data_IF_067097130977
#
_entry.id   IF_067097130977
#
_cell.length_a   1.000
_cell.length_b   1.000
_cell.length_c   1.000
_cell.angle_alpha   90.00
_cell.angle_beta   90.00
_cell.angle_gamma   90.00
#
_symmetry.space_group_name_H-M   'P 1'
#
loop_
_entity.id
_entity.type
_entity.pdbx_description
1 polymer ?
#
# COMPACT_ATOMS: atom_id res chain seq x y z
N UNK A 1 2.42 17.95 -1.96
CA UNK A 1 3.13 18.11 -0.32
C UNK A 1 3.42 16.60 -0.43
N UNK A 2 4.44 16.43 -0.18
CA UNK A 2 4.71 14.78 -0.03
C UNK A 2 4.31 13.91 1.28
N UNK A 3 4.33 13.01 1.30
CA UNK A 3 3.58 12.05 2.58
C UNK A 3 4.64 11.54 3.37
N UNK A 4 4.99 12.17 4.72
CA UNK A 4 5.60 12.09 5.77
C UNK A 4 6.05 10.54 5.37
N UNK A 5 7.27 10.01 5.29
CA UNK A 5 7.82 8.65 5.61
C UNK A 5 7.58 7.64 6.54
N UNK A 6 7.21 8.29 7.80
CA UNK A 6 7.09 8.01 8.65
C UNK A 6 6.01 7.43 8.65
N UNK A 7 4.35 8.10 7.89
CA UNK A 7 3.58 7.60 8.19
C UNK A 7 3.04 6.72 6.86
N UNK A 8 3.79 6.64 5.57
CA UNK A 8 4.40 5.64 4.97
C UNK A 8 4.47 4.30 5.46
N UNK A 9 5.14 4.55 6.23
CA UNK A 9 5.52 2.86 6.87
C UNK A 9 4.87 2.28 7.55
N UNK A 10 4.11 3.35 8.64
CA UNK A 10 3.00 2.73 9.43
C UNK A 10 1.77 2.16 8.94
N UNK A 11 2.05 3.08 7.67
CA UNK A 11 0.75 2.34 6.78
C UNK A 11 1.01 0.41 6.37
N UNK A 12 2.27 0.61 5.79
CA UNK A 12 2.78 -0.40 5.40
C UNK A 12 3.11 -1.53 6.27
N UNK A 13 3.52 -1.29 7.65
CA UNK A 13 3.54 -1.96 8.51
C UNK A 13 2.45 -2.66 8.88
N UNK A 14 1.37 -1.67 8.98
CA UNK A 14 -0.04 -2.29 9.73
C UNK A 14 -0.62 -3.48 8.27
N UNK A 15 -0.37 -3.33 7.15
CA UNK A 15 -0.86 -3.71 5.85
C UNK A 15 0.04 -5.47 6.21
N UNK A 16 1.22 -5.13 6.00
CA UNK A 16 2.17 -6.36 6.19
C UNK A 16 1.83 -7.45 7.47
N UNK A 17 1.48 -6.49 8.53
CA UNK A 17 1.17 -7.47 10.31
C UNK A 17 -0.54 -7.50 10.13
N UNK A 18 -1.13 -7.20 9.08
CA UNK A 18 -2.41 -7.77 9.01
C UNK A 18 -2.53 -8.52 8.11
N UNK A 19 -1.53 -9.19 7.03
CA UNK A 19 -1.61 -9.73 6.46
C UNK A 19 -1.29 -11.26 7.08
N UNK A 20 0.06 -11.32 7.81
CA UNK A 20 1.24 -11.77 8.46
C UNK A 20 -0.06 -12.64 9.75
N UNK A 21 -0.85 -11.68 10.02
CA UNK A 21 -1.93 -12.07 11.75
C UNK A 21 -3.11 -12.93 10.73
N UNK A 22 -3.70 -12.42 9.83
CA UNK A 22 -4.96 -13.46 8.83
C UNK A 22 -4.29 -14.52 8.51
N UNK A 23 -3.15 -14.82 8.16
CA UNK A 23 -2.86 -16.04 7.89
C UNK A 23 -2.43 -17.09 8.78
N UNK A 24 -1.83 -16.56 9.93
CA UNK A 24 -1.49 -17.23 11.24
C UNK A 24 -3.13 -17.40 12.35
N UNK A 25 -3.83 -16.55 11.69
CA UNK A 25 -5.23 -17.09 12.30
C UNK A 25 -5.93 -18.50 11.62
N UNK A 26 -5.91 -18.19 10.42
CA UNK A 26 -6.18 -19.14 9.39
C UNK A 26 -5.33 -20.80 9.63
N UNK A 27 -4.17 -20.38 9.77
CA UNK A 27 -3.43 -21.91 9.46
C UNK A 27 -3.94 -22.35 10.85
N UNK A 28 -3.83 -21.59 12.25
CA UNK A 28 -4.62 -22.30 13.72
C UNK A 28 -5.98 -22.42 13.44
N UNK A 29 -7.14 -21.76 12.76
CA UNK A 29 -8.20 -22.42 12.40
C UNK A 29 -8.47 -23.87 11.68
N UNK A 30 -7.50 -24.18 10.71
CA UNK A 30 -7.55 -25.29 9.86
C UNK A 30 -6.90 -25.81 10.79
N UNK A 31 -5.83 -26.02 11.73
CA UNK A 31 -5.43 -27.02 12.84
C UNK A 31 -6.20 -27.31 13.70
N UNK A 32 -7.38 -26.81 13.88
CA UNK A 32 -8.36 -27.12 15.21
C UNK A 32 -9.36 -27.87 14.47
N UNK A 33 -9.64 -27.49 13.10
CA UNK A 33 -10.83 -28.27 12.41
C UNK A 33 -10.11 -29.66 11.82
N UNK A 34 -8.76 -30.11 11.70
CA UNK A 34 -8.62 -31.22 11.58
C UNK A 34 -8.19 -31.81 12.76
N UNK A 35 -7.84 -31.56 13.93
CA UNK A 35 -7.50 -32.18 14.89
C UNK A 35 -7.83 -31.30 16.36
N UNK A 36 -9.35 -31.43 16.62
CA UNK A 36 -10.06 -30.87 17.79
C UNK A 36 -9.71 -31.18 18.95
N UNK A 37 -8.85 -32.40 19.06
CA UNK A 37 -8.18 -32.80 20.11
C UNK A 37 -7.71 -31.84 20.84
N UNK A 38 -6.13 -31.21 20.07
CA UNK A 38 -5.45 -29.84 20.35
C UNK A 38 -6.54 -29.07 20.84
N UNK A 39 -7.46 -28.30 20.54
CA UNK A 39 -8.24 -27.44 20.85
C UNK A 39 -8.60 -27.56 22.12
N UNK A 40 -9.02 -28.96 22.56
CA UNK A 40 -9.39 -29.37 23.58
C UNK A 40 -8.21 -29.32 24.96
N UNK A 41 -7.02 -30.08 24.48
CA UNK A 41 -6.24 -29.95 25.15
C UNK A 41 -5.55 -28.72 25.77
N UNK A 42 -5.63 -27.45 24.92
CA UNK A 42 -5.20 -25.77 24.89
C UNK A 42 -6.07 -25.23 25.74
N UNK A 43 -7.42 -25.87 25.94
CA UNK A 43 -8.08 -25.27 26.47
C UNK A 43 -8.50 -25.21 27.94
N UNK A 44 -8.29 -26.40 28.55
CA UNK A 44 -8.16 -27.75 29.62
C UNK A 44 -6.89 -27.12 30.05
N UNK A 45 -5.60 -27.24 29.40
CA UNK A 45 -4.49 -26.74 30.05
C UNK A 45 -4.11 -25.44 30.32
N UNK A 46 -4.82 -24.62 29.44
CA UNK A 46 -4.19 -22.92 29.61
C UNK A 46 -5.38 -21.94 29.71
N UNK A 47 -6.89 -22.34 30.52
CA UNK A 47 -8.12 -21.50 29.99
C UNK A 47 -7.75 -20.32 29.07
N UNK A 48 -7.34 -20.63 28.12
CA UNK A 48 -7.71 -20.37 26.69
C UNK A 48 -8.84 -20.30 25.97
N UNK A 49 -10.05 -19.31 26.13
CA UNK A 49 -11.04 -19.43 25.29
C UNK A 49 -10.56 -19.03 23.88
N UNK A 50 -10.36 -19.55 22.90
CA UNK A 50 -10.10 -19.32 21.82
C UNK A 50 -11.64 -19.33 21.11
N UNK A 51 -11.69 -17.88 20.55
CA UNK A 51 -12.69 -17.59 19.80
C UNK A 51 -12.58 -18.77 18.52
N UNK A 52 -13.55 -19.77 18.75
CA UNK A 52 -13.85 -20.88 17.25
C UNK A 52 -15.00 -20.09 16.29
N UNK A 53 -14.44 -19.15 15.89
CA UNK A 53 -15.13 -18.91 14.43
C UNK A 53 -15.17 -19.82 13.67
N UNK A 54 -16.39 -20.09 13.12
CA UNK A 54 -16.26 -21.05 11.90
C UNK A 54 -14.84 -20.53 11.21
N UNK A 55 -14.54 -22.15 10.15
CA UNK A 55 -13.99 -21.68 9.70
C UNK A 55 -13.83 -20.96 8.23
N UNK A 56 -15.17 -21.28 8.10
CA UNK A 56 -15.92 -20.10 6.90
C UNK A 56 -15.69 -19.00 7.00
N UNK A 57 -15.94 -18.63 8.53
CA UNK A 57 -16.04 -17.32 8.66
C UNK A 57 -14.41 -16.80 8.82
N UNK A 58 -13.60 -17.36 9.06
CA UNK A 58 -12.05 -17.31 9.09
C UNK A 58 -11.19 -16.83 7.51
N UNK A 59 -12.13 -17.79 6.50
CA UNK A 59 -11.81 -17.44 5.24
C UNK A 59 -12.15 -16.05 4.80
N UNK A 60 -13.58 -15.55 4.95
CA UNK A 60 -14.14 -14.08 4.67
C UNK A 60 -13.27 -13.43 5.07
N UNK A 61 -12.83 -13.13 6.25
CA UNK A 61 -12.21 -12.39 7.31
C UNK A 61 -10.94 -12.23 6.52
N UNK A 62 -9.87 -13.51 6.30
CA UNK A 62 -8.51 -13.43 5.44
C UNK A 62 -8.82 -12.89 4.05
N UNK A 63 -9.51 -13.24 3.31
CA UNK A 63 -9.95 -12.74 1.74
C UNK A 63 -10.40 -11.10 2.23
N UNK A 64 -11.02 -10.35 3.05
CA UNK A 64 -11.34 -8.94 3.32
C UNK A 64 -10.01 -8.62 4.00
N UNK A 65 -9.36 -9.45 4.14
CA UNK A 65 -7.96 -8.71 5.12
C UNK A 65 -6.74 -8.42 4.03
N UNK A 66 -7.32 -9.25 3.13
CA UNK A 66 -5.87 -9.17 1.74
C UNK A 66 -6.86 -8.19 1.33
N UNK A 67 -7.47 -8.10 0.75
CA UNK A 67 -8.46 -6.40 -0.11
C UNK A 67 -8.26 -5.42 0.66
N UNK A 68 -8.20 -5.57 1.88
CA UNK A 68 -8.09 -4.44 2.74
C UNK A 68 -6.25 -3.92 2.69
N UNK A 69 -5.73 -4.87 2.23
CA UNK A 69 -3.74 -4.50 2.55
C UNK A 69 -3.41 -4.09 0.81
N UNK A 70 -4.34 -4.65 -0.14
CA UNK A 70 -4.28 -4.27 -1.01
C UNK A 70 -4.44 -2.59 -1.26
N UNK A 71 -5.74 -2.50 -1.18
CA UNK A 71 -6.20 -1.15 -1.12
C UNK A 71 -5.27 0.02 -0.69
N UNK A 72 -4.69 -0.46 0.60
CA UNK A 72 -3.80 0.06 1.66
C UNK A 72 -2.37 0.08 0.81
N UNK A 73 -2.12 -0.67 -0.13
CA UNK A 73 -0.47 -0.69 -0.65
C UNK A 73 -1.00 -0.10 -1.86
N UNK A 74 -2.16 0.54 -2.80
CA UNK A 74 -2.67 0.86 -3.72
C UNK A 74 -2.57 2.69 -3.29
N UNK A 75 -2.99 2.39 -2.23
CA UNK A 75 -3.52 3.92 -1.67
C UNK A 75 -2.11 4.53 -1.55
N UNK A 76 -0.71 4.22 -0.94
CA UNK A 76 0.86 4.11 -0.99
C UNK A 76 0.84 4.57 -2.52
N UNK A 77 1.17 3.50 -3.13
CA UNK A 77 1.68 4.04 -4.41
C UNK A 77 0.70 5.00 -5.40
N UNK A 78 0.10 4.95 -5.61
CA UNK A 78 -1.03 5.93 -6.43
C UNK A 78 -0.83 7.04 -5.87
N UNK A 79 -0.25 7.64 -4.83
CA UNK A 79 -0.87 8.98 -4.10
C UNK A 79 0.67 9.33 -3.45
N UNK A 80 2.12 8.78 -3.61
CA UNK A 80 3.31 9.66 -2.70
C UNK A 80 3.35 11.29 -2.64
N UNK A 81 2.47 12.06 -4.04
CA UNK A 81 2.07 13.05 -3.58
C UNK A 81 1.24 14.54 -3.15
N UNK A 82 0.33 13.56 -2.85
CA UNK A 82 -0.93 14.41 -2.22
C UNK A 82 -1.55 13.93 -1.27
N UNK A 83 -1.58 13.69 -0.32
CA UNK A 83 -2.74 12.89 0.40
C UNK A 83 -3.67 13.99 1.10
N UNK A 84 -4.80 14.93 0.20
CA UNK A 84 -5.77 15.05 -0.08
C UNK A 84 -6.54 15.01 -0.81
N UNK A 85 -7.76 14.68 -0.25
CA UNK A 85 -9.25 14.14 -0.35
C UNK A 85 -9.28 13.21 -1.90
N UNK A 86 -8.48 12.42 -1.96
CA UNK A 86 -8.72 11.09 -2.57
C UNK A 86 -9.20 9.88 -1.44
N UNK A 87 -9.97 9.55 -0.59
CA UNK A 87 -9.85 9.32 0.53
C UNK A 87 -10.73 7.64 0.66
N UNK A 88 -11.44 7.26 -0.35
CA UNK A 88 -12.08 5.97 -0.54
C UNK A 88 -11.52 5.15 -0.68
N UNK A 89 -10.47 5.02 -1.02
CA UNK A 89 -9.62 3.99 -1.24
C UNK A 89 -8.97 3.54 0.26
N UNK A 90 -8.39 4.37 0.47
CA UNK A 90 -8.04 3.87 2.07
C UNK A 90 -8.42 4.32 3.19
N UNK A 91 -9.68 4.81 3.23
CA UNK A 91 -10.53 4.89 4.17
C UNK A 91 -11.24 3.44 4.20
N UNK A 92 -11.60 3.07 2.68
CA UNK A 92 -11.76 1.50 2.60
C UNK A 92 -11.02 0.53 2.98
N UNK A 93 -10.16 0.62 2.88
CA UNK A 93 -8.89 -0.37 3.52
C UNK A 93 -8.35 -0.37 4.73
N UNK A 94 -8.63 1.00 5.26
CA UNK A 94 -8.77 1.29 7.30
C UNK A 94 -9.99 0.74 7.44
N UNK A 95 -11.15 0.78 7.08
CA UNK A 95 -12.92 0.26 7.80
C UNK A 95 -12.58 -1.46 7.56
N UNK A 96 -11.86 -1.94 6.43
CA UNK A 96 -11.57 -3.15 6.30
C UNK A 96 -10.72 -3.76 7.36
N UNK A 97 -9.99 -2.97 7.78
CA UNK A 97 -8.72 -4.01 8.43
C UNK A 97 -8.91 -3.26 10.18
N UNK A 98 -9.85 -2.19 10.28
CA UNK A 98 -10.38 -2.29 11.91
C UNK A 98 -11.53 -3.58 11.60
N UNK A 99 -12.17 -3.68 10.99
CA UNK A 99 -13.07 -4.89 11.28
C UNK A 99 -12.59 -6.35 11.42
N UNK A 100 -11.62 -5.99 10.16
CA UNK A 100 -11.24 -8.15 9.76
C UNK A 100 -9.60 -8.13 10.27
N UNK A 101 -8.93 -7.11 10.48
CA UNK A 101 -7.23 -7.35 10.63
C UNK A 101 -7.07 -7.69 12.26
N UNK A 102 -7.47 -7.14 13.07
CA UNK A 102 -7.43 -7.37 14.70
C UNK A 102 -6.84 -6.29 15.35
N UNK A 103 -5.81 -6.49 16.30
CA UNK A 103 -5.89 -4.98 17.23
C UNK A 103 -4.61 -4.12 16.82
N UNK A 104 -3.47 -5.39 16.31
CA UNK A 104 -2.27 -4.64 16.17
C UNK A 104 -2.52 -3.82 15.06
N UNK A 105 -2.97 -4.29 13.59
CA UNK A 105 -3.07 -3.83 12.35
C UNK A 105 -3.52 -2.27 12.32
N UNK A 106 -5.06 -2.09 13.55
CA UNK A 106 -5.56 -1.12 13.88
C UNK A 106 -5.30 -0.24 14.62
N UNK A 107 -4.44 -0.15 15.51
CA UNK A 107 -3.99 0.28 16.32
C UNK A 107 -2.35 0.96 15.13
N UNK A 108 -1.99 0.42 14.61
CA UNK A 108 -0.80 1.14 13.48
C UNK A 108 -1.45 2.37 12.55
N UNK A 109 -2.44 1.72 11.95
CA UNK A 109 -3.31 2.62 11.16
C UNK A 109 -3.77 3.48 12.29
N UNK A 110 -4.44 3.70 13.10
CA UNK A 110 -5.02 4.55 13.96
C UNK A 110 -3.98 5.89 14.66
N UNK A 111 -2.68 5.25 14.66
CA UNK A 111 -1.38 5.94 14.76
C UNK A 111 -1.50 6.70 13.26
N UNK A 112 -1.43 6.65 12.44
CA UNK A 112 -1.13 6.85 10.91
C UNK A 112 -2.06 7.83 10.93
N UNK A 113 -3.29 8.21 11.36
CA UNK A 113 -4.04 9.22 11.28
C UNK A 113 -3.93 10.51 12.26
N UNK A 114 -3.07 10.08 13.29
CA UNK A 114 -3.29 11.15 13.99
C UNK A 114 -1.19 11.73 14.18
N UNK A 115 -0.52 11.41 13.22
CA UNK A 115 0.60 11.67 13.07
C UNK A 115 -0.01 12.86 11.40
N UNK A 116 0.51 14.01 12.59
CA UNK A 116 0.29 15.27 11.24
C UNK A 116 1.27 15.41 10.19
N UNK A 117 0.41 15.49 8.98
CA UNK A 117 1.19 15.89 7.87
C UNK A 117 2.04 16.97 7.92
N UNK A 118 2.26 17.61 8.88
CA UNK A 118 3.14 18.28 9.42
C UNK A 118 4.84 17.92 9.14
N UNK A 119 5.58 18.42 8.00
CA UNK A 119 6.79 18.44 7.56
C UNK A 119 7.73 17.91 8.59
N UNK A 120 8.15 16.64 8.58
CA UNK A 120 9.18 16.31 8.90
C UNK A 120 10.25 16.84 8.06
N UNK A 121 11.18 17.89 8.20
CA UNK A 121 12.38 18.44 7.29
C UNK A 121 12.95 17.17 7.05
N UNK A 122 12.87 17.09 5.85
CA UNK A 122 13.41 15.65 5.13
C UNK A 122 14.96 16.45 5.35
N UNK A 123 16.06 15.83 5.84
CA UNK A 123 17.31 15.82 5.74
C UNK A 123 17.85 17.16 4.53
N UNK A 124 18.60 17.67 4.23
CA UNK A 124 19.02 18.28 3.07
C UNK A 124 19.45 17.30 2.35
N UNK A 125 19.85 16.00 2.58
CA UNK A 125 20.42 15.11 1.37
C UNK A 125 19.84 14.60 1.25
N UNK A 126 18.36 14.39 1.24
CA UNK A 126 17.47 13.54 1.09
C UNK A 126 16.81 14.24 -0.16
N UNK A 127 16.06 15.70 0.30
CA UNK A 127 15.76 16.52 -0.64
C UNK A 127 16.21 16.47 -1.65
N UNK A 128 18.00 16.59 -1.89
CA UNK A 128 18.81 16.51 -3.02
C UNK A 128 18.94 15.53 -3.67
N UNK A 129 18.67 14.60 -3.43
CA UNK A 129 18.54 12.82 -4.11
C UNK A 129 17.19 13.00 -4.86
N UNK A 130 15.76 13.41 -4.33
CA UNK A 130 14.98 13.23 -4.99
C UNK A 130 14.40 14.34 -6.11
N UNK A 131 15.15 15.73 -5.94
CA UNK A 131 15.42 16.99 -6.41
C UNK A 131 16.21 16.26 -8.49
N UNK A 132 17.35 15.97 -7.54
CA UNK A 132 18.40 15.02 -8.76
C UNK A 132 17.70 14.32 -9.52
N UNK A 133 16.73 12.81 -8.75
CA UNK A 133 16.11 12.16 -9.89
C UNK A 133 15.13 12.87 -10.97
N UNK A 134 14.19 13.76 -9.87
CA UNK A 134 13.14 14.90 -10.83
C UNK A 134 13.77 15.44 -11.99
N UNK A 135 14.92 16.18 -11.96
CA UNK A 135 15.77 17.06 -13.00
C UNK A 135 15.90 16.30 -14.07
N UNK A 136 16.83 15.04 -13.88
CA UNK A 136 17.30 13.50 -14.69
C UNK A 136 16.55 13.53 -15.39
N UNK A 137 14.86 13.18 -14.91
CA UNK A 137 13.35 12.78 -15.67
C UNK A 137 12.80 13.79 -16.51
N UNK A 138 13.12 15.23 -16.48
CA UNK A 138 13.03 16.17 -17.16
C UNK A 138 13.65 16.50 -18.11
N UNK A 139 15.33 15.95 -17.76
CA UNK A 139 16.35 16.52 -18.80
C UNK A 139 15.88 15.55 -20.11
N UNK A 140 15.77 13.79 -19.18
CA UNK A 140 15.43 13.10 -20.46
C UNK A 140 14.46 12.80 -21.11
N UNK A 141 12.87 13.50 -21.14
CA UNK A 141 12.07 14.07 -21.44
C UNK A 141 12.31 15.08 -22.74
N UNK A 142 13.03 15.91 -22.37
CA UNK A 142 13.45 16.66 -22.85
C UNK A 142 14.34 16.30 -24.22
N UNK A 143 15.06 15.53 -23.90
CA UNK A 143 16.42 15.10 -24.88
C UNK A 143 15.60 14.33 -25.96
N UNK A 144 14.39 13.78 -25.74
CA UNK A 144 13.65 12.80 -26.08
C UNK A 144 12.70 13.59 -27.05
N UNK A 145 12.26 14.63 -26.51
CA UNK A 145 10.98 15.42 -27.45
C UNK A 145 11.51 16.57 -28.44
N UNK A 146 12.69 16.81 -28.01
CA UNK A 146 14.59 17.59 -28.87
C UNK A 146 14.91 16.29 -30.17
N UNK A 147 14.78 15.58 -29.59
CA UNK A 147 15.11 14.43 -31.00
C UNK A 147 14.00 14.25 -31.54
N UNK A 148 12.72 14.00 -31.32
CA UNK A 148 11.50 13.86 -32.15
C UNK A 148 11.03 14.97 -32.69
N UNK A 149 11.75 16.13 -32.68
CA UNK A 149 11.67 17.31 -33.43
C UNK A 149 13.05 16.75 -34.54
N UNK A 150 13.91 17.42 -34.63
CA UNK A 150 15.01 17.18 -35.18
C UNK A 150 14.34 16.25 -36.50
N UNK A 151 14.10 14.66 -36.00
CA UNK A 151 13.50 13.45 -37.08
C UNK A 151 12.18 14.28 -37.77
N UNK A 152 11.58 15.24 -37.61
CA UNK A 152 10.02 15.84 -38.05
C UNK A 152 11.00 16.61 -38.86
N UNK A 153 11.96 17.82 -38.42
CA UNK A 153 12.50 19.05 -39.58
C UNK A 153 13.47 18.40 -40.58
N UNK A 154 13.96 16.87 -40.31
CA UNK A 154 14.50 16.62 -41.28
C UNK A 154 13.90 15.30 -42.05
N UNK A 155 12.81 15.31 -42.11
CA UNK A 155 11.45 14.67 -42.92
C UNK A 155 11.66 13.36 -43.15
N UNK A 156 11.97 12.31 -41.39
CA UNK A 156 12.36 11.23 -41.59
C UNK A 156 10.71 10.58 -40.65
N UNK A 157 10.00 11.45 -40.43
CA UNK A 157 8.56 10.94 -39.73
C UNK A 157 7.70 12.34 -40.19
N UNK A 158 6.31 11.73 -40.57
CA UNK A 158 5.37 12.16 -40.92
C UNK A 158 5.22 12.98 -39.52
N UNK A 159 4.39 14.43 -40.13
CA UNK A 159 3.93 14.96 -38.88
C UNK A 159 2.73 14.09 -38.20
N UNK A 160 1.78 13.20 -38.69
CA UNK A 160 1.12 12.51 -37.98
C UNK A 160 1.95 11.70 -37.20
N UNK A 161 2.54 10.58 -37.32
CA UNK A 161 4.26 9.89 -36.39
C UNK A 161 4.32 10.86 -35.46
N UNK A 162 5.12 12.11 -35.70
CA UNK A 162 4.93 13.63 -34.62
C UNK A 162 4.23 13.54 -33.55
N UNK A 163 3.03 13.34 -34.00
CA UNK A 163 1.97 13.53 -33.13
C UNK A 163 1.87 12.47 -31.53
N UNK A 164 1.56 11.55 -32.74
CA UNK A 164 1.13 10.06 -31.86
C UNK A 164 2.51 9.96 -30.81
N UNK A 165 4.06 9.96 -31.18
CA UNK A 165 4.94 9.60 -30.38
C UNK A 165 5.52 11.06 -29.19
N UNK A 166 4.52 12.07 -29.18
CA UNK A 166 5.02 13.17 -28.50
C UNK A 166 3.81 12.94 -27.90
N UNK A 167 2.25 11.92 -28.02
CA UNK A 167 1.25 11.88 -27.07
C UNK A 167 1.66 10.41 -25.79
N UNK A 168 2.52 9.87 -26.55
CA UNK A 168 3.27 8.75 -25.44
C UNK A 168 4.13 9.48 -25.09
N UNK A 169 4.80 10.44 -24.81
CA UNK A 169 5.71 10.88 -23.80
C UNK A 169 5.08 11.96 -22.56
N UNK A 170 4.20 12.25 -22.84
CA UNK A 170 3.60 13.11 -22.27
C UNK A 170 2.94 12.73 -20.92
#
# INVERSE_FOLDING_TARGET
MYMNKTKRNLILASAIINLISNCATLAISILFAVRPDILQMLATNYFISLPTSSLIINIIIVAAGVVGSVLLFYSIRSKGKYFRSSHGIYIAGFIIIVVCGGFLPWILLFISMFVPDIIVMNRPSEVKKEEKVEERFYQDKKDKIESLKKLRDEGVITEEEYKQRLFELL
#
